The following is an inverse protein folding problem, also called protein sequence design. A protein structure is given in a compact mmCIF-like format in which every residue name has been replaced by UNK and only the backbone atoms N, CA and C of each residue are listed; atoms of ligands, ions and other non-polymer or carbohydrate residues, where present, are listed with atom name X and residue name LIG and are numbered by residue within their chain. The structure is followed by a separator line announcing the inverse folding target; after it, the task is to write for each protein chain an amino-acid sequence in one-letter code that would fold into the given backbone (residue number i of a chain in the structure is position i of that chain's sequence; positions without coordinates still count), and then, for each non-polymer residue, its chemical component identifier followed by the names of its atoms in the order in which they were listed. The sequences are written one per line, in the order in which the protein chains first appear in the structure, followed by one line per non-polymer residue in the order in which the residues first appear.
data_IF_563647541730
#
_entry.id   IF_563647541730
#
_cell.length_a   1.000
_cell.length_b   1.000
_cell.length_c   1.000
_cell.angle_alpha   90.00
_cell.angle_beta   90.00
_cell.angle_gamma   90.00
#
_symmetry.space_group_name_H-M   'P 1'
#
loop_
_entity.id
_entity.type
_entity.pdbx_description
1 polymer ?
#
# COMPACT_ATOMS: atom_id res chain seq x y z
N UNK A 1 -1.12 0.41 18.25
CA UNK A 1 -0.73 0.95 19.61
C UNK A 1 -0.06 0.67 21.10
N UNK A 2 -0.17 -1.09 21.38
CA UNK A 2 0.71 -2.08 21.92
C UNK A 2 1.63 -1.33 22.51
N UNK A 3 2.79 -0.86 21.57
CA UNK A 3 3.65 -0.63 22.26
C UNK A 3 4.04 1.06 23.24
N UNK A 4 2.66 1.62 22.94
CA UNK A 4 2.46 3.10 24.07
C UNK A 4 2.12 2.29 25.30
N UNK A 5 0.98 1.55 25.47
CA UNK A 5 0.59 1.11 26.39
C UNK A 5 1.87 0.27 27.29
N UNK A 6 2.43 -1.16 26.56
CA UNK A 6 3.79 -1.09 27.27
C UNK A 6 4.95 -0.51 27.81
N UNK A 7 4.85 0.73 27.43
CA UNK A 7 5.50 1.64 27.54
C UNK A 7 5.76 2.58 29.02
N UNK A 8 3.79 2.67 29.14
CA UNK A 8 3.60 3.67 30.22
C UNK A 8 3.60 2.53 31.07
N UNK A 9 3.28 1.78 30.96
CA UNK A 9 3.39 0.21 32.12
C UNK A 9 4.45 0.30 32.21
N UNK A 10 5.36 0.15 31.95
CA UNK A 10 7.05 0.33 32.08
C UNK A 10 7.19 1.36 33.17
N UNK A 11 7.42 2.70 32.45
CA UNK A 11 7.84 3.76 33.27
C UNK A 11 7.09 3.68 34.40
N UNK A 12 5.45 3.57 34.65
CA UNK A 12 4.70 3.75 35.46
C UNK A 12 5.17 2.41 37.03
N UNK A 13 5.68 1.25 36.87
CA UNK A 13 6.32 0.26 37.14
C UNK A 13 7.57 0.85 37.55
N UNK A 14 8.55 1.42 36.61
CA UNK A 14 10.18 2.08 37.60
C UNK A 14 9.69 2.75 38.17
N UNK A 15 8.79 4.02 38.26
CA UNK A 15 8.22 4.77 38.92
C UNK A 15 7.81 3.91 40.27
N UNK A 16 6.99 3.51 40.53
CA UNK A 16 6.63 2.62 41.77
C UNK A 16 7.39 2.02 42.32
N UNK A 17 8.78 1.47 41.80
CA UNK A 17 9.80 0.83 42.08
C UNK A 17 10.97 1.87 42.85
N UNK A 18 10.90 3.12 41.90
CA UNK A 18 11.86 4.36 42.70
C UNK A 18 11.16 4.29 43.98
N UNK A 19 9.85 5.03 44.14
CA UNK A 19 9.33 5.19 45.12
C UNK A 19 9.00 4.37 46.57
N UNK A 20 9.00 2.79 46.24
CA UNK A 20 9.29 2.04 47.17
C UNK A 20 10.38 1.51 48.03
N UNK A 21 11.23 1.65 47.02
CA UNK A 21 13.07 1.14 47.43
C UNK A 21 13.19 2.94 48.14
N UNK A 22 12.77 3.97 47.96
CA UNK A 22 13.16 5.10 48.52
C UNK A 22 12.47 4.94 49.73
N UNK A 23 11.15 4.86 49.72
CA UNK A 23 9.95 4.81 51.15
C UNK A 23 10.33 3.72 52.07
N UNK A 24 10.26 2.68 51.76
CA UNK A 24 10.33 1.56 52.65
C UNK A 24 12.31 1.29 53.22
N UNK A 25 13.06 1.45 52.57
CA UNK A 25 14.48 1.10 52.73
C UNK A 25 14.38 -0.58 53.20
N UNK A 26 13.97 -1.05 52.18
CA UNK A 26 14.04 -2.65 52.96
C UNK A 26 15.02 -3.41 52.56
N UNK A 27 15.10 -4.41 53.37
CA UNK A 27 16.57 -5.28 52.97
C UNK A 27 16.47 -5.91 51.52
N UNK A 28 17.39 -6.64 51.35
CA UNK A 28 17.77 -7.32 50.50
C UNK A 28 16.66 -8.17 49.30
N UNK A 29 16.12 -9.02 50.51
CA UNK A 29 15.03 -10.00 50.13
C UNK A 29 13.77 -9.46 49.88
N UNK A 30 13.22 -8.35 50.32
CA UNK A 30 11.96 -7.48 50.38
C UNK A 30 12.34 -6.40 49.23
N UNK A 31 13.42 -5.99 48.54
CA UNK A 31 13.42 -5.71 47.56
C UNK A 31 13.54 -6.55 46.18
N UNK A 32 14.35 -7.91 46.68
CA UNK A 32 13.91 -8.33 45.59
C UNK A 32 12.72 -8.88 44.99
N UNK A 33 11.63 -9.69 45.83
CA UNK A 33 10.58 -10.30 46.05
C UNK A 33 9.81 -8.75 45.73
N UNK A 34 9.99 -7.55 45.64
CA UNK A 34 9.26 -6.36 44.98
C UNK A 34 9.23 -6.13 43.49
N UNK A 35 10.86 -6.38 43.09
CA UNK A 35 11.17 -5.80 41.98
C UNK A 35 10.58 -7.65 41.35
N UNK A 36 10.52 -8.61 41.55
CA UNK A 36 10.18 -9.82 40.94
C UNK A 36 8.34 -9.69 40.57
N UNK A 37 7.76 -8.74 41.80
CA UNK A 37 6.26 -8.59 41.81
C UNK A 37 6.05 -7.39 40.67
N UNK A 38 6.41 -6.93 40.81
CA UNK A 38 6.80 -5.87 39.40
C UNK A 38 7.18 -5.91 38.16
N UNK A 39 8.22 -6.74 37.69
CA UNK A 39 8.20 -7.93 36.75
C UNK A 39 6.88 -8.43 36.67
N UNK A 40 6.94 -9.34 36.78
CA UNK A 40 5.78 -10.01 36.89
C UNK A 40 3.97 -8.89 36.07
N UNK A 41 4.10 -8.31 36.89
CA UNK A 41 2.80 -7.50 36.95
C UNK A 41 2.83 -6.35 35.38
N UNK A 42 3.99 -6.07 35.39
CA UNK A 42 4.61 -5.26 33.54
C UNK A 42 4.52 -6.56 32.41
N UNK A 43 4.87 -7.88 32.45
CA UNK A 43 4.76 -8.83 31.62
C UNK A 43 3.32 -9.25 31.67
N UNK A 44 2.36 -9.15 32.73
CA UNK A 44 1.27 -9.77 31.95
C UNK A 44 -0.07 -8.70 31.47
N UNK A 45 0.36 -7.15 31.68
CA UNK A 45 0.27 -6.31 30.72
C UNK A 45 0.06 -6.83 29.17
N UNK A 46 1.21 -7.07 28.81
CA UNK A 46 1.03 -7.06 26.97
C UNK A 46 0.72 -8.52 26.91
N UNK A 47 0.51 -9.78 28.46
CA UNK A 47 -0.18 -10.99 28.27
C UNK A 47 -1.49 -10.93 27.87
N UNK A 48 -2.55 -10.30 28.90
CA UNK A 48 -3.56 -10.28 29.29
C UNK A 48 -4.17 -9.65 27.88
N UNK A 49 -3.38 -8.20 27.65
CA UNK A 49 -3.85 -7.42 26.18
C UNK A 49 -4.15 -8.81 24.64
N UNK A 50 -3.18 -9.59 25.02
CA UNK A 50 -2.74 -10.42 23.64
C UNK A 50 -3.94 -11.82 23.66
N UNK A 51 -3.91 -12.38 25.58
CA UNK A 51 -5.41 -13.46 25.54
C UNK A 51 -6.43 -12.42 25.79
N UNK A 52 -6.90 -11.25 25.63
CA UNK A 52 -8.08 -11.06 25.77
C UNK A 52 -8.80 -10.29 24.36
N UNK A 53 -7.80 -10.52 23.32
CA UNK A 53 -8.08 -10.48 22.29
C UNK A 53 -8.13 -9.15 21.34
N UNK A 54 -7.63 -7.80 22.49
CA UNK A 54 -7.84 -6.82 21.47
C UNK A 54 -6.75 -6.21 20.81
N UNK A 55 -4.81 -7.11 20.71
CA UNK A 55 -4.28 -7.29 20.02
C UNK A 55 -4.99 -7.40 18.41
N UNK A 56 -6.04 -8.20 18.18
CA UNK A 56 -6.52 -8.82 16.81
C UNK A 56 -7.78 -7.76 16.44
N UNK A 57 -8.19 -7.15 17.57
CA UNK A 57 -9.32 -5.85 17.03
C UNK A 57 -8.15 -4.54 16.56
N UNK A 58 -7.26 -4.07 17.46
CA UNK A 58 -6.09 -3.07 17.07
C UNK A 58 -5.58 -3.11 15.56
N UNK A 59 -5.38 -4.28 15.50
CA UNK A 59 -4.37 -4.29 14.23
C UNK A 59 -5.84 -4.89 13.08
N UNK A 60 -6.72 -5.21 13.29
CA UNK A 60 -8.20 -4.74 12.23
C UNK A 60 -8.03 -3.25 11.66
N UNK A 61 -8.21 -2.61 12.94
CA UNK A 61 -8.69 -1.07 13.04
C UNK A 61 -7.65 -0.28 12.13
N UNK A 62 -6.07 -0.50 12.65
CA UNK A 62 -5.15 -0.34 11.70
C UNK A 62 -4.58 -0.48 10.49
N UNK A 63 -5.40 -1.81 10.15
CA UNK A 63 -5.16 -2.42 8.56
C UNK A 63 -6.44 -1.45 7.85
N UNK A 64 -7.76 -1.49 8.32
CA UNK A 64 -8.39 -0.41 7.50
C UNK A 64 -8.58 0.89 7.77
N UNK A 65 -8.21 1.63 8.61
CA UNK A 65 -7.75 2.80 8.84
C UNK A 65 -6.38 3.29 7.78
N UNK A 66 -5.30 2.30 7.58
CA UNK A 66 -4.40 2.35 6.77
C UNK A 66 -4.96 2.15 5.09
N UNK A 67 -5.73 0.67 4.84
CA UNK A 67 -6.16 0.82 3.35
C UNK A 67 -7.14 1.78 3.48
N UNK A 68 -8.09 2.48 4.11
CA UNK A 68 -8.94 3.36 3.40
C UNK A 68 -8.14 4.81 3.26
N UNK A 69 -6.72 5.05 3.73
CA UNK A 69 -5.98 6.48 3.56
C UNK A 69 -5.35 5.64 2.48
N UNK A 70 -4.82 4.63 2.10
CA UNK A 70 -4.26 4.27 0.47
C UNK A 70 -5.10 4.40 -0.54
N UNK A 71 -6.29 3.95 -0.54
CA UNK A 71 -7.40 4.23 -1.45
C UNK A 71 -7.73 5.39 -1.59
N UNK A 72 -7.49 6.35 -0.72
CA UNK A 72 -8.23 7.97 -0.41
C UNK A 72 -6.79 8.57 -1.96
N UNK A 73 -5.43 7.99 -1.35
CA UNK A 73 -4.51 8.67 -1.77
C UNK A 73 -4.08 8.32 -3.46
N UNK A 74 -4.38 7.35 -3.60
CA UNK A 74 -4.50 6.55 -4.68
C UNK A 74 -5.49 7.20 -5.89
N UNK A 75 -6.89 7.06 -5.03
CA UNK A 75 -8.00 7.81 -6.15
C UNK A 75 -7.35 9.02 -6.53
N UNK A 76 -6.77 9.89 -5.42
CA UNK A 76 -6.93 11.14 -5.94
C UNK A 76 -5.74 11.45 -6.86
N UNK A 77 -5.05 10.96 -6.58
CA UNK A 77 -3.58 10.70 -8.12
C UNK A 77 -3.84 10.23 -9.30
N UNK A 78 -4.87 9.46 -9.29
CA UNK A 78 -5.59 8.91 -10.76
C UNK A 78 -6.16 9.96 -11.09
N UNK A 79 -7.72 10.50 -9.97
CA UNK A 79 -8.05 11.61 -10.72
C UNK A 79 -7.32 12.89 -11.08
N UNK A 80 -6.16 13.13 -10.85
CA UNK A 80 -5.74 14.52 -11.39
C UNK A 80 -5.09 14.06 -12.37
N UNK A 81 -4.28 13.21 -12.58
CA UNK A 81 -4.07 12.27 -13.70
C UNK A 81 -4.94 12.37 -15.01
N UNK A 82 -6.34 12.20 -14.90
CA UNK A 82 -7.48 11.88 -15.62
C UNK A 82 -7.56 12.94 -16.07
N UNK A 83 -7.78 14.03 -15.22
CA UNK A 83 -8.17 15.72 -15.74
C UNK A 83 -6.78 16.04 -16.82
N UNK A 84 -6.01 15.55 -16.63
CA UNK A 84 -4.37 16.09 -17.48
C UNK A 84 -4.46 15.54 -18.54
N UNK A 85 -5.06 13.82 -18.73
CA UNK A 85 -5.01 13.20 -19.82
C UNK A 85 -5.84 14.17 -20.50
N UNK A 86 -7.21 14.25 -20.10
CA UNK A 86 -8.64 14.76 -20.71
C UNK A 86 -7.86 15.99 -21.17
N UNK A 87 -7.40 16.50 -20.70
CA UNK A 87 -7.02 18.13 -20.73
C UNK A 87 -5.74 17.99 -22.62
N UNK A 88 -5.03 17.01 -22.01
CA UNK A 88 -4.43 16.83 -23.67
C UNK A 88 -5.18 15.81 -24.81
N UNK A 89 -6.38 15.54 -24.62
CA UNK A 89 -7.04 14.79 -25.34
C UNK A 89 -6.46 13.53 -25.29
N UNK A 90 -5.70 12.60 -24.43
CA UNK A 90 -5.46 11.44 -24.88
C UNK A 90 -6.32 10.35 -24.30
N UNK A 91 -7.38 10.00 -25.47
CA UNK A 91 -8.55 9.52 -24.77
C UNK A 91 -8.14 8.07 -24.52
N UNK A 92 -7.38 6.78 -25.22
CA UNK A 92 -6.76 5.96 -24.56
C UNK A 92 -6.37 6.17 -23.17
N UNK A 93 -5.43 6.88 -22.49
CA UNK A 93 -4.95 6.89 -21.38
C UNK A 93 -6.26 7.46 -20.50
N UNK A 94 -7.05 8.24 -20.86
CA UNK A 94 -8.54 8.63 -19.93
C UNK A 94 -9.65 7.29 -19.74
N UNK A 95 -9.53 6.53 -20.52
CA UNK A 95 -9.98 5.00 -21.23
C UNK A 95 -9.56 4.26 -19.95
N UNK A 96 -7.80 4.16 -19.75
CA UNK A 96 -7.51 3.64 -19.18
C UNK A 96 -7.24 3.74 -17.38
N UNK A 97 -7.77 5.24 -17.39
CA UNK A 97 -7.65 5.86 -15.76
C UNK A 97 -9.12 5.38 -15.18
N UNK A 98 -9.81 5.66 -16.54
CA UNK A 98 -11.07 5.20 -15.86
C UNK A 98 -11.45 3.73 -15.76
N UNK A 99 -10.77 2.67 -16.02
CA UNK A 99 -10.76 1.12 -16.10
C UNK A 99 -10.04 0.90 -14.25
N UNK A 100 -8.82 1.51 -14.63
CA UNK A 100 -8.06 1.36 -12.95
C UNK A 100 -8.86 1.92 -11.88
N UNK A 101 -10.24 3.10 -12.08
CA UNK A 101 -10.73 3.34 -11.10
C UNK A 101 -11.91 2.15 -10.67
N UNK A 102 -12.43 1.64 -11.77
CA UNK A 102 -13.14 0.46 -11.29
C UNK A 102 -12.39 -0.52 -11.15
N UNK A 103 -11.47 -1.19 -11.52
CA UNK A 103 -10.39 -2.12 -10.46
C UNK A 103 -10.26 -1.70 -8.99
N UNK A 104 -9.94 -0.38 -8.81
CA UNK A 104 -9.31 -0.01 -7.51
C UNK A 104 -10.26 -0.32 -6.78
N UNK A 105 -11.88 0.40 -7.05
CA UNK A 105 -12.55 0.25 -6.52
C UNK A 105 -13.69 -1.17 -5.79
N UNK A 106 -13.54 -1.94 -6.93
CA UNK A 106 -13.79 -3.36 -6.74
C UNK A 106 -12.70 -3.81 -5.57
N UNK A 107 -11.36 -3.87 -5.60
CA UNK A 107 -9.81 -4.08 -5.40
C UNK A 107 -10.92 -3.83 -3.68
N UNK A 108 -11.19 -2.07 -3.30
CA UNK A 108 -11.13 -2.22 -2.24
C UNK A 108 -12.42 -2.48 -1.33
N UNK A 109 -13.22 -2.71 -2.11
CA UNK A 109 -14.67 -3.50 -1.72
C UNK A 109 -14.92 -4.57 -1.78
N UNK A 110 -13.88 -5.67 -2.33
CA UNK A 110 -13.37 -7.10 -1.43
C UNK A 110 -12.70 -7.13 -0.62
N UNK A 111 -11.54 -6.18 -0.41
CA UNK A 111 -10.91 -5.94 0.96
C UNK A 111 -11.41 -6.00 1.97
N UNK A 112 -12.62 -5.07 2.16
CA UNK A 112 -12.91 -4.69 2.95
C UNK A 112 -14.43 -5.39 3.19
N UNK A 113 -14.60 -6.83 2.45
CA UNK A 113 -15.92 -7.72 2.81
C UNK A 113 -14.78 -9.11 3.38
N UNK A 114 -13.98 -9.45 2.57
CA UNK A 114 -13.33 -10.21 2.93
C UNK A 114 -11.98 -10.75 4.09
N UNK A 115 -11.10 -9.42 4.24
CA UNK A 115 -9.81 -9.38 5.33
C UNK A 115 -10.14 -9.09 6.67
N UNK A 116 -11.19 -7.53 6.36
CA UNK A 116 -11.87 -7.38 8.19
C UNK A 116 -12.47 -7.94 8.73
N UNK A 117 -11.35 -8.33 9.97
CA UNK A 117 -12.69 -9.48 11.13
C UNK A 117 -11.64 -10.89 10.88
N UNK A 118 -11.10 -11.00 10.14
CA UNK A 118 -10.46 -12.60 9.80
C UNK A 118 -9.00 -12.85 10.09
N UNK A 119 -8.42 -13.77 10.75
CA UNK A 119 -7.43 -14.32 11.24
C UNK A 119 -6.41 -14.68 10.18
N UNK A 120 -6.47 -14.40 8.81
CA UNK A 120 -6.09 -14.89 7.58
C UNK A 120 -5.71 -12.95 6.94
N UNK A 121 -5.29 -12.68 7.28
CA UNK A 121 -4.89 -11.15 6.43
C UNK A 121 -3.79 -11.41 5.57
N UNK A 122 -3.98 -11.56 4.07
CA UNK A 122 -3.13 -11.57 3.41
C UNK A 122 -2.34 -10.51 3.30
N UNK A 123 -1.35 -9.63 4.21
CA UNK A 123 -1.18 -8.19 3.96
C UNK A 123 0.05 -8.20 2.69
N UNK A 124 0.71 -9.45 2.03
CA UNK A 124 1.49 -9.79 1.19
C UNK A 124 0.65 -9.32 -0.26
N UNK A 125 -0.61 -9.69 -0.30
CA UNK A 125 -1.57 -9.47 -1.89
C UNK A 125 -2.04 -8.41 -1.68
N UNK A 126 -2.40 -7.51 -0.95
CA UNK A 126 -2.65 -6.19 -0.65
C UNK A 126 -1.61 -5.26 -1.19
N UNK A 127 -0.28 -5.70 -0.29
CA UNK A 127 0.95 -4.40 -1.12
C UNK A 127 1.29 -4.86 -2.40
N UNK A 128 1.12 -5.58 -2.48
CA UNK A 128 1.70 -6.20 -4.43
C UNK A 128 0.69 -5.78 -5.25
N UNK A 129 -0.40 -5.59 -4.75
CA UNK A 129 -1.85 -5.02 -5.60
C UNK A 129 -1.92 -3.49 -5.71
N UNK A 130 -1.29 -2.94 -4.80
CA UNK A 130 -1.29 -1.91 -4.50
C UNK A 130 0.34 -1.16 -5.33
N UNK A 131 1.09 -2.03 -5.41
CA UNK A 131 2.82 -1.53 -5.81
C UNK A 131 2.26 -1.43 -7.74
N UNK A 132 1.13 -2.32 -7.96
CA UNK A 132 0.55 -2.67 -9.46
C UNK A 132 -0.18 -1.43 -9.50
N UNK A 133 -1.50 -1.23 -8.87
CA UNK A 133 -1.91 0.14 -9.31
C UNK A 133 -1.29 1.18 -9.36
N UNK A 134 -0.31 1.55 -8.28
CA UNK A 134 0.65 2.79 -8.27
C UNK A 134 1.52 2.81 -9.32
N UNK A 135 1.71 1.81 -10.10
CA UNK A 135 2.85 1.66 -11.05
C UNK A 135 2.08 1.98 -12.32
N UNK A 136 0.84 1.62 -12.32
CA UNK A 136 -0.49 1.97 -13.48
C UNK A 136 -0.66 3.48 -13.83
N UNK A 137 -0.50 3.90 -12.31
CA UNK A 137 -1.26 5.43 -12.03
C UNK A 137 0.18 6.04 -12.64
N UNK A 138 1.28 6.06 -12.31
CA UNK A 138 2.42 6.16 -12.55
C UNK A 138 2.50 6.09 -14.20
N UNK A 139 2.70 5.38 -14.74
CA UNK A 139 2.57 5.25 -16.34
C UNK A 139 1.47 6.19 -17.21
N UNK A 140 0.15 6.49 -16.25
CA UNK A 140 -0.37 7.26 -16.97
C UNK A 140 -0.13 8.99 -16.76
N UNK A 141 1.02 9.12 -15.52
CA UNK A 141 1.74 10.67 -15.22
C UNK A 141 2.28 10.79 -16.14
N UNK A 142 3.14 9.85 -16.33
CA UNK A 142 4.40 9.68 -17.42
C UNK A 142 3.86 10.16 -18.97
N UNK A 143 2.29 9.43 -19.34
CA UNK A 143 2.17 9.97 -20.51
C UNK A 143 1.60 11.24 -20.18
N UNK A 144 0.77 11.79 -19.44
CA UNK A 144 0.46 12.85 -19.64
C UNK A 144 1.70 14.05 -19.45
N UNK A 145 2.59 13.78 -19.07
CA UNK A 145 4.38 14.29 -18.83
C UNK A 145 4.48 14.66 -20.26
N UNK A 146 4.47 13.23 -21.14
CA UNK A 146 5.22 13.07 -22.58
C UNK A 146 4.07 13.82 -23.67
N UNK A 147 2.53 14.21 -22.97
CA UNK A 147 1.65 14.96 -23.61
C UNK A 147 2.39 16.37 -23.59
N UNK A 148 2.27 16.28 -22.97
CA UNK A 148 2.36 18.46 -22.15
C UNK A 148 3.84 18.46 -23.47
N UNK A 149 4.77 18.01 -23.13
CA UNK A 149 6.65 18.03 -23.99
C UNK A 149 5.91 17.59 -25.33
N UNK A 150 4.97 16.76 -25.86
CA UNK A 150 4.25 16.66 -27.78
C UNK A 150 3.65 17.84 -27.85
N UNK A 151 2.90 18.41 -27.33
CA UNK A 151 2.36 19.95 -27.29
C UNK A 151 2.95 21.01 -27.38
N UNK A 152 3.67 21.42 -26.97
CA UNK A 152 5.23 21.81 -27.26
C UNK A 152 5.74 21.88 -28.09
N UNK A 153 6.11 20.72 -28.28
CA UNK A 153 6.64 20.05 -29.97
C UNK A 153 5.90 20.76 -31.21
N UNK A 154 4.85 20.81 -30.47
CA UNK A 154 3.66 20.96 -32.01
C UNK A 154 3.47 22.55 -31.94
N UNK A 155 3.46 23.55 -31.29
CA UNK A 155 3.42 24.88 -31.16
C UNK A 155 4.96 25.39 -31.67
N UNK A 156 6.00 24.77 -31.09
CA UNK A 156 6.94 24.93 -31.88
C UNK A 156 7.44 24.64 -33.29
N UNK A 157 6.52 23.88 -33.91
CA UNK A 157 6.76 23.69 -35.46
C UNK A 157 5.98 24.30 -36.28
N UNK A 158 5.06 25.21 -35.80
CA UNK A 158 4.08 26.21 -35.77
C UNK A 158 5.58 27.66 -36.21
N UNK A 159 6.48 27.61 -35.32
CA UNK A 159 7.26 28.33 -35.17
C UNK A 159 8.88 28.50 -36.26
N UNK A 160 8.45 27.09 -37.29
CA UNK A 160 9.76 27.24 -38.34
C UNK A 160 11.04 26.47 -38.10
N UNK A 161 10.77 25.23 -36.78
CA UNK A 161 12.08 24.69 -36.51
C UNK A 161 12.27 23.43 -37.29
N UNK A 162 13.34 22.98 -37.94
CA UNK A 162 13.21 21.83 -38.59
C UNK A 162 14.08 20.06 -38.19
N UNK A 163 14.51 20.28 -37.10
CA UNK A 163 15.02 18.90 -36.69
C UNK A 163 14.05 18.41 -35.70
N UNK A 164 12.44 18.26 -36.35
CA UNK A 164 11.60 18.02 -34.76
C UNK A 164 10.45 16.54 -35.50
N UNK A 165 10.40 16.08 -36.55
CA UNK A 165 9.16 15.02 -36.67
C UNK A 165 10.25 13.57 -36.43
N UNK A 166 11.19 13.21 -35.80
CA UNK A 166 11.91 12.24 -35.37
C UNK A 166 11.39 11.96 -33.41
N UNK A 167 11.51 13.16 -32.89
CA UNK A 167 11.21 13.56 -31.45
C UNK A 167 9.76 13.04 -31.50
N UNK A 168 9.21 13.92 -32.08
CA UNK A 168 7.76 13.49 -32.03
C UNK A 168 6.85 12.35 -32.18
N UNK A 169 7.55 11.40 -33.44
CA UNK A 169 7.54 10.43 -33.49
C UNK A 169 7.90 9.13 -32.43
N UNK A 170 9.09 9.43 -32.14
CA UNK A 170 9.56 8.99 -30.27
C UNK A 170 9.04 9.10 -29.14
N UNK A 171 8.06 10.33 -28.79
CA UNK A 171 7.65 10.53 -27.42
C UNK A 171 6.11 9.43 -27.78
N UNK A 172 5.59 9.86 -29.36
CA UNK A 172 4.16 9.14 -29.63
C UNK A 172 4.52 7.52 -29.65
N UNK A 173 5.70 6.45 -29.70
CA UNK A 173 5.98 5.75 -29.45
C UNK A 173 6.05 5.30 -27.79
N UNK A 174 6.83 5.90 -27.43
CA UNK A 174 7.01 5.91 -25.46
C UNK A 174 5.80 6.30 -25.26
N UNK A 175 4.45 7.00 -26.02
CA UNK A 175 2.85 6.87 -25.04
C UNK A 175 2.40 5.59 -25.26
N UNK A 176 2.55 4.89 -26.17
CA UNK A 176 2.18 3.64 -26.71
C UNK A 176 2.84 2.36 -26.39
N UNK A 177 3.82 2.17 -25.51
CA UNK A 177 4.48 1.77 -24.77
C UNK A 177 4.27 1.36 -23.36
N UNK A 178 3.71 2.91 -23.05
CA UNK A 178 2.99 3.05 -21.21
C UNK A 178 1.97 2.58 -21.83
N UNK A 179 1.08 3.01 -22.35
CA UNK A 179 -0.56 2.04 -22.66
C UNK A 179 -0.48 0.58 -22.62
N UNK A 180 0.57 -0.06 -23.32
CA UNK A 180 0.50 -1.69 -23.44
C UNK A 180 1.46 -2.19 -22.38
N UNK A 181 1.97 -1.45 -21.47
CA UNK A 181 2.38 -1.96 -20.02
C UNK A 181 1.50 -2.27 -19.38
N UNK A 182 0.78 -1.00 -19.16
CA UNK A 182 -0.52 -0.66 -18.56
C UNK A 182 -1.56 -2.12 -18.73
N UNK A 183 -1.87 -2.53 -19.74
CA UNK A 183 -2.57 -3.37 -20.17
C UNK A 183 -2.49 -4.60 -19.59
N UNK A 184 -1.03 -4.78 -19.60
CA UNK A 184 -0.11 -5.80 -19.16
C UNK A 184 -0.72 -6.17 -17.39
N UNK A 185 -0.52 -4.70 -17.13
CA UNK A 185 -0.54 -4.79 -15.32
C UNK A 185 -2.20 -4.47 -15.10
N UNK A 186 -3.24 -4.34 -16.31
CA UNK A 186 -4.32 -4.26 -15.91
C UNK A 186 -4.77 -5.66 -15.71
N UNK A 187 -4.06 -6.58 -17.24
CA UNK A 187 -4.93 -8.24 -16.72
C UNK A 187 -4.20 -9.12 -15.54
N UNK A 188 -3.30 -8.66 -15.22
CA UNK A 188 -2.85 -9.41 -13.96
C UNK A 188 -3.36 -9.07 -12.82
N UNK A 189 -3.26 -7.43 -12.42
CA UNK A 189 -4.68 -7.16 -11.62
C UNK A 189 -6.45 -7.89 -11.41
N UNK A 190 -6.67 -7.94 -12.35
CA UNK A 190 -7.74 -8.21 -13.05
C UNK A 190 -8.12 -10.07 -12.54
N UNK A 191 -7.19 -11.08 -13.24
CA UNK A 191 -6.59 -12.28 -12.94
C UNK A 191 -6.30 -12.23 -11.10
N UNK A 192 -6.09 -11.60 -10.84
CA UNK A 192 -5.35 -11.41 -9.63
C UNK A 192 -6.61 -11.14 -8.32
N UNK A 193 -7.25 -10.44 -8.75
CA UNK A 193 -8.50 -10.13 -8.03
C UNK A 193 -9.60 -11.14 -8.22
N UNK A 194 -9.91 -11.49 -8.87
CA UNK A 194 -10.72 -13.00 -9.86
C UNK A 194 -10.18 -13.89 -8.41
N UNK A 195 -8.83 -14.53 -8.91
CA UNK A 195 -8.45 -15.64 -7.63
C UNK A 195 -8.35 -15.01 -6.46
N UNK A 196 -8.42 -14.15 -6.17
CA UNK A 196 -8.75 -12.91 -4.65
C UNK A 196 -10.07 -13.57 -3.80
N UNK A 197 -10.89 -13.44 -4.87
CA UNK A 197 -12.22 -13.10 -4.82
C UNK A 197 -12.69 -14.55 -4.66
N UNK A 198 -12.20 -15.58 -5.40
CA UNK A 198 -12.14 -17.25 -5.26
C UNK A 198 -11.39 -17.84 -4.29
N UNK A 199 -11.05 -17.23 -3.32
CA UNK A 199 -9.82 -17.94 -2.25
C UNK A 199 -10.92 -19.30 -1.11
N UNK A 200 -12.12 -19.01 -1.11
CA UNK A 200 -12.67 -20.04 -0.63
C UNK A 200 -12.47 -21.74 -0.95
N UNK A 201 -12.08 -21.63 -2.16
CA UNK A 201 -11.86 -23.31 -2.98
C UNK A 201 -10.35 -23.21 -3.67
N UNK A 202 -9.90 -22.07 -3.23
CA UNK A 202 -8.12 -22.34 -3.50
C UNK A 202 -7.09 -22.97 -2.66
N UNK A 203 -6.52 -23.82 -3.14
CA UNK A 203 -5.37 -24.46 -2.45
C UNK A 203 -4.10 -23.67 -1.82
N UNK A 204 -3.28 -23.71 -0.77
CA UNK A 204 -2.72 -23.10 -0.41
C UNK A 204 -1.28 -22.59 -1.27
N UNK A 205 -1.35 -23.82 -2.29
CA UNK A 205 -0.08 -23.79 -3.30
C UNK A 205 -0.64 -22.71 -4.31
N UNK A 206 -1.56 -22.59 -4.94
CA UNK A 206 -2.35 -21.97 -6.00
C UNK A 206 -2.14 -20.48 -5.67
N UNK A 207 -2.60 -20.53 -4.07
CA UNK A 207 -2.24 -18.84 -3.45
C UNK A 207 -0.84 -18.69 -3.47
N UNK A 208 0.20 -19.31 -2.98
CA UNK A 208 1.66 -18.84 -3.38
C UNK A 208 2.00 -18.46 -4.54
N UNK A 209 1.31 -19.02 -5.99
CA UNK A 209 1.90 -18.87 -7.23
C UNK A 209 1.12 -16.94 -7.71
N UNK A 210 -0.23 -17.59 -7.39
CA UNK A 210 -0.64 -15.77 -7.65
C UNK A 210 0.19 -14.97 -7.09
N UNK A 211 0.44 -15.04 -5.99
CA UNK A 211 1.22 -13.93 -5.23
C UNK A 211 2.69 -14.00 -5.69
N UNK A 212 3.10 -14.89 -6.54
CA UNK A 212 4.75 -14.82 -6.87
C UNK A 212 4.28 -13.92 -8.50
N UNK A 213 3.48 -14.28 -8.98
CA UNK A 213 3.47 -13.44 -10.24
C UNK A 213 2.63 -11.76 -9.65
N UNK A 214 1.90 -11.95 -8.83
CA UNK A 214 2.14 -10.42 -8.19
C UNK A 214 3.27 -9.50 -7.95
N UNK A 215 3.90 -10.42 -7.23
CA UNK A 215 5.42 -9.86 -6.65
C UNK A 215 6.28 -9.70 -7.66
N UNK A 216 6.36 -10.50 -8.89
CA UNK A 216 6.89 -10.39 -10.28
C UNK A 216 6.80 -9.44 -10.89
N UNK A 217 5.57 -9.15 -11.18
CA UNK A 217 5.10 -7.65 -11.72
C UNK A 217 5.23 -6.49 -10.92
N UNK A 218 5.39 -6.29 -9.50
CA UNK A 218 5.44 -5.69 -8.77
C UNK A 218 7.09 -5.25 -8.70
N UNK A 219 8.28 -6.64 -8.87
CA UNK A 219 9.29 -5.97 -8.93
C UNK A 219 9.71 -5.62 -10.70
N UNK A 220 9.06 -6.13 -11.27
CA UNK A 220 9.07 -5.58 -13.02
C UNK A 220 8.79 -3.92 -13.19
N UNK A 221 7.69 -3.45 -11.91
CA UNK A 221 7.30 -2.32 -12.04
C UNK A 221 8.36 -1.53 -11.14
N UNK A 222 8.87 -2.05 -9.98
CA UNK A 222 9.63 -1.60 -9.30
C UNK A 222 11.50 -1.41 -10.03
N UNK A 223 11.55 -1.94 -10.85
CA UNK A 223 12.55 -1.93 -11.72
C UNK A 223 12.99 -1.57 -13.13
N UNK A 224 11.42 -1.43 -13.52
CA UNK A 224 11.80 -0.52 -14.71
C UNK A 224 11.96 1.03 -14.27
N UNK A 225 11.25 1.63 -13.38
CA UNK A 225 11.49 3.22 -13.40
C UNK A 225 13.18 3.65 -12.46
N UNK A 226 14.25 2.20 -12.74
CA UNK A 226 15.44 2.79 -12.25
C UNK A 226 16.51 2.64 -13.89
N UNK A 227 16.05 3.07 -14.72
CA UNK A 227 16.85 3.45 -15.60
C UNK A 227 16.54 5.39 -16.45
#
# INVERSE_FOLDING_TARGET
MIKHYTLIAAILALILIGLFIWWFQGGLVLNTAYLAAAVLATLSVPLLYRLLGYSAADDDEWLKNRENQQHTDLMQRLQTVTKELEGLGLKEGVRQANSLTDMIDDYHAVVKSRFFGKQASPLTYLSAARTVQSQAIQNLADMATIGHSMSSIQTNLQAGGDQKDSRYLEQSERIRALLDENKQLFSALTETAVEVANMQSISEFERTDTLARLLALAEIANGSGKK
#
